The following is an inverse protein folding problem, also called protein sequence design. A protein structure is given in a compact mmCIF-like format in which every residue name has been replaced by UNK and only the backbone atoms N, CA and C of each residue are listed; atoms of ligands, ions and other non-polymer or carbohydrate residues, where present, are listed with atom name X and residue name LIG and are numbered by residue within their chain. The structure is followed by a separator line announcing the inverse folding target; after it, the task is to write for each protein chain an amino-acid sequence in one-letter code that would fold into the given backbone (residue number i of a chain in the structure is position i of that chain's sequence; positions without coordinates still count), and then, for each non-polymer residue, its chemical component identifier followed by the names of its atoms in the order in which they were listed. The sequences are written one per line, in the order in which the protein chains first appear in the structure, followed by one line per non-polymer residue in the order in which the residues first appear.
data_IF_068842529821
#
_entry.id   IF_068842529821
#
_cell.length_a   1.000
_cell.length_b   1.000
_cell.length_c   1.000
_cell.angle_alpha   90.00
_cell.angle_beta   90.00
_cell.angle_gamma   90.00
#
_symmetry.space_group_name_H-M   'P 1'
#
loop_
_entity.id
_entity.type
_entity.pdbx_description
1 polymer ?
#
# COMPACT_ATOMS: atom_id res chain seq x y z
N UNK A 1 23.31 51.57 -16.12
CA UNK A 1 22.60 50.70 -16.19
C UNK A 1 22.28 49.69 -16.44
N UNK A 2 23.05 48.37 -16.36
CA UNK A 2 22.27 46.72 -16.59
C UNK A 2 23.11 45.61 -15.82
N UNK A 3 22.46 46.00 -14.63
CA UNK A 3 23.09 44.53 -13.42
C UNK A 3 22.26 43.96 -12.56
N UNK A 4 20.91 44.58 -12.42
CA UNK A 4 20.13 44.52 -11.30
C UNK A 4 18.68 43.25 -11.60
N UNK A 5 18.82 43.18 -13.00
CA UNK A 5 17.45 42.54 -13.91
C UNK A 5 18.06 40.84 -13.69
N UNK A 6 19.52 41.13 -13.78
CA UNK A 6 19.78 39.30 -13.74
C UNK A 6 19.61 38.47 -12.63
N UNK A 7 19.68 39.20 -11.34
CA UNK A 7 19.89 38.31 -9.94
C UNK A 7 18.57 37.61 -9.65
N UNK A 8 17.27 38.53 -10.18
CA UNK A 8 16.27 37.81 -9.44
C UNK A 8 15.40 37.20 -10.67
N UNK A 9 16.02 36.72 -12.00
CA UNK A 9 15.59 35.63 -12.80
C UNK A 9 16.42 34.40 -12.26
N UNK A 10 17.64 34.25 -12.05
CA UNK A 10 18.46 33.40 -11.06
C UNK A 10 17.75 32.87 -10.04
N UNK A 11 17.32 33.53 -9.07
CA UNK A 11 16.66 32.69 -8.23
C UNK A 11 15.39 31.86 -8.38
N UNK A 12 14.44 33.13 -9.31
CA UNK A 12 13.08 31.67 -9.43
C UNK A 12 13.78 30.56 -9.93
N UNK A 13 14.55 30.67 -11.34
CA UNK A 13 15.12 29.29 -12.05
C UNK A 13 15.84 28.14 -10.46
N UNK A 14 16.14 28.42 -9.94
CA UNK A 14 17.18 27.84 -9.00
C UNK A 14 15.61 26.96 -8.01
N UNK A 15 14.93 28.04 -7.71
CA UNK A 15 13.69 27.04 -6.91
C UNK A 15 12.95 26.18 -7.66
N UNK A 16 12.79 26.52 -9.23
CA UNK A 16 11.68 25.12 -10.29
C UNK A 16 13.16 24.39 -10.10
N UNK A 17 14.23 24.59 -10.29
CA UNK A 17 14.66 23.30 -10.33
C UNK A 17 14.66 22.50 -9.23
N UNK A 18 14.41 23.23 -7.93
CA UNK A 18 14.45 22.28 -6.59
C UNK A 18 13.47 21.78 -6.70
N UNK A 19 12.41 22.01 -7.06
CA UNK A 19 10.80 21.63 -7.32
C UNK A 19 10.79 20.41 -7.89
N UNK A 20 11.12 20.52 -9.38
CA UNK A 20 11.56 19.49 -10.12
C UNK A 20 12.07 18.34 -9.24
N UNK A 21 13.22 18.58 -9.04
CA UNK A 21 13.81 17.83 -8.51
C UNK A 21 13.21 16.58 -7.03
N UNK A 22 13.13 17.76 -6.61
CA UNK A 22 11.80 16.93 -5.29
C UNK A 22 10.90 16.16 -5.84
N UNK A 23 9.93 16.33 -6.65
CA UNK A 23 8.53 16.10 -7.83
C UNK A 23 9.43 14.41 -8.27
N UNK A 24 10.38 14.55 -8.98
CA UNK A 24 11.31 13.32 -9.67
C UNK A 24 11.90 12.51 -8.49
N UNK A 25 12.10 13.21 -7.34
CA UNK A 25 12.63 12.38 -6.37
C UNK A 25 11.82 11.34 -5.49
N UNK A 26 10.83 12.21 -5.52
CA UNK A 26 9.25 11.51 -4.66
C UNK A 26 8.93 10.33 -5.71
N UNK A 27 9.07 10.02 -6.93
CA UNK A 27 8.31 9.49 -8.03
C UNK A 27 9.48 8.42 -8.23
N UNK A 28 10.73 8.59 -8.30
CA UNK A 28 11.53 7.35 -8.65
C UNK A 28 12.05 7.03 -7.13
N UNK A 29 12.37 7.72 -6.08
CA UNK A 29 12.75 6.74 -5.01
C UNK A 29 12.08 5.92 -3.79
N UNK A 30 10.78 6.79 -3.72
CA UNK A 30 9.75 6.51 -3.20
C UNK A 30 8.70 5.62 -3.94
N UNK A 31 8.09 4.56 -3.09
CA UNK A 31 7.22 4.06 -3.63
C UNK A 31 5.86 4.84 -3.74
N UNK A 32 5.37 6.01 -4.72
CA UNK A 32 4.17 6.77 -4.45
C UNK A 32 3.36 5.72 -5.33
N UNK A 33 2.11 5.67 -4.04
CA UNK A 33 1.12 5.40 -4.50
C UNK A 33 -0.25 5.74 -5.29
N UNK A 34 0.08 6.79 -5.62
CA UNK A 34 -0.78 7.80 -6.68
C UNK A 34 0.12 7.41 -8.39
N UNK A 35 1.57 6.68 -8.51
CA UNK A 35 1.91 6.53 -9.53
C UNK A 35 0.70 5.49 -10.48
N UNK A 36 0.99 6.22 -11.84
CA UNK A 36 0.00 5.49 -13.24
C UNK A 36 0.45 4.03 -13.00
N UNK A 37 -0.59 3.28 -12.96
CA UNK A 37 -0.85 1.40 -13.49
C UNK A 37 -0.03 1.67 -14.41
N UNK A 38 0.60 1.10 -15.21
CA UNK A 38 0.84 0.71 -16.29
C UNK A 38 1.68 -0.67 -16.93
N UNK A 39 1.15 -1.23 -18.00
CA UNK A 39 0.59 -2.31 -18.10
C UNK A 39 0.33 -3.90 -17.55
N UNK A 40 -0.56 -3.19 -16.36
CA UNK A 40 -0.76 -4.50 -14.88
C UNK A 40 -2.50 -4.35 -15.07
N UNK A 41 -3.25 -3.39 -15.96
CA UNK A 41 -4.39 -2.92 -15.99
C UNK A 41 -5.40 -4.42 -15.35
N UNK A 42 -4.93 -5.47 -15.99
CA UNK A 42 -5.90 -6.91 -16.51
C UNK A 42 -6.01 -6.85 -15.07
N UNK A 43 -4.38 -7.60 -14.17
CA UNK A 43 -4.02 -8.09 -13.24
C UNK A 43 -5.00 -7.36 -12.03
N UNK A 44 -4.86 -5.83 -12.27
CA UNK A 44 -5.90 -4.85 -11.43
C UNK A 44 -6.90 -5.11 -11.20
N UNK A 45 -7.37 -5.27 -12.23
CA UNK A 45 -9.03 -5.66 -12.43
C UNK A 45 -9.34 -6.81 -11.72
N UNK A 46 -8.79 -7.94 -11.61
CA UNK A 46 -9.10 -9.55 -11.34
C UNK A 46 -8.49 -9.06 -9.47
N UNK A 47 -7.32 -8.57 -9.43
CA UNK A 47 -7.47 -8.40 -7.74
C UNK A 47 -8.33 -7.92 -7.26
N UNK A 48 -8.68 -6.46 -7.50
CA UNK A 48 -9.40 -5.38 -6.91
C UNK A 48 -11.11 -6.18 -6.82
N UNK A 49 -11.31 -7.02 -8.07
CA UNK A 49 -12.82 -7.99 -8.20
C UNK A 49 -12.44 -8.79 -7.01
N UNK A 50 -11.83 -9.74 -6.46
CA UNK A 50 -11.33 -10.92 -5.59
C UNK A 50 -11.44 -10.02 -4.20
N UNK A 51 -10.94 -8.61 -4.07
CA UNK A 51 -10.81 -8.36 -2.90
C UNK A 51 -11.79 -7.80 -2.57
N UNK A 52 -13.09 -6.78 -3.57
CA UNK A 52 -14.55 -6.52 -3.34
C UNK A 52 -15.39 -7.52 -3.26
N UNK A 53 -14.99 -9.22 -3.66
CA UNK A 53 -16.19 -10.01 -2.56
C UNK A 53 -15.62 -10.37 -1.89
N UNK A 54 -13.88 -10.55 -1.44
CA UNK A 54 -13.80 -10.47 0.01
C UNK A 54 -14.17 -9.92 1.11
N UNK A 55 -13.94 -8.47 0.72
CA UNK A 55 -14.16 -7.42 1.66
C UNK A 55 -16.18 -7.30 2.03
N UNK A 56 -16.89 -7.04 0.67
CA UNK A 56 -18.12 -6.97 0.62
C UNK A 56 -19.16 -7.98 0.87
N UNK A 57 -18.92 -8.98 0.13
CA UNK A 57 -19.71 -10.31 -0.01
C UNK A 57 -19.38 -11.58 1.06
N UNK A 58 -18.07 -11.03 1.69
CA UNK A 58 -17.55 -12.03 2.82
C UNK A 58 -16.84 -13.60 2.90
N UNK A 59 -16.96 -13.33 1.26
CA UNK A 59 -16.34 -14.92 0.52
C UNK A 59 -14.50 -14.89 1.00
N UNK A 60 -14.26 -16.12 1.13
CA UNK A 60 -12.53 -16.02 1.62
C UNK A 60 -11.90 -17.07 0.03
N UNK A 61 -10.82 -15.78 0.23
CA UNK A 61 -10.07 -15.88 -1.50
C UNK A 61 -8.89 -15.85 -0.73
N UNK A 62 -8.10 -16.57 -1.70
CA UNK A 62 -6.50 -16.36 -1.60
C UNK A 62 -6.22 -15.88 -3.10
N UNK A 63 -5.06 -15.23 -3.10
CA UNK A 63 -4.08 -15.10 -4.10
C UNK A 63 -2.89 -15.03 -4.52
N UNK A 64 -2.32 -15.28 -5.06
CA UNK A 64 -0.80 -15.12 -5.28
C UNK A 64 0.10 -14.39 -6.31
N UNK A 65 0.67 -13.13 -6.17
CA UNK A 65 1.37 -12.29 -7.30
C UNK A 65 2.66 -12.57 -7.37
N UNK A 66 2.51 -13.46 -8.46
CA UNK A 66 4.31 -13.60 -8.96
C UNK A 66 4.89 -12.61 -9.86
N UNK A 67 5.88 -12.54 -9.80
CA UNK A 67 6.94 -11.78 -11.37
C UNK A 67 8.14 -11.43 -10.34
N UNK A 68 8.93 -11.06 -11.69
CA UNK A 68 10.43 -10.41 -10.98
C UNK A 68 10.73 -8.96 -9.88
N UNK A 69 11.79 -9.36 -9.47
CA UNK A 69 12.12 -8.13 -8.50
C UNK A 69 11.77 -6.60 -9.24
N UNK A 70 11.22 -5.80 -8.87
CA UNK A 70 10.90 -4.64 -9.82
C UNK A 70 9.81 -4.27 -10.20
N UNK A 71 9.29 -5.57 -10.81
CA UNK A 71 8.00 -5.28 -11.70
C UNK A 71 6.66 -4.62 -10.90
N UNK A 72 6.51 -4.16 -9.66
CA UNK A 72 5.51 -3.55 -9.41
C UNK A 72 4.83 -4.37 -8.69
N UNK A 73 4.76 -5.25 -8.15
CA UNK A 73 4.04 -6.17 -7.15
C UNK A 73 3.31 -5.23 -6.34
N UNK A 74 3.93 -5.05 -5.28
CA UNK A 74 3.97 -3.92 -3.76
C UNK A 74 2.75 -2.99 -4.60
N UNK A 75 3.30 -2.67 -5.04
CA UNK A 75 3.10 -1.06 -5.58
C UNK A 75 1.46 -1.06 -6.42
N UNK A 76 1.00 -2.63 -6.82
CA UNK A 76 -0.43 -2.57 -7.70
C UNK A 76 -1.29 -3.08 -6.44
N UNK A 77 -0.83 -3.86 -5.92
CA UNK A 77 -1.74 -3.87 -4.29
C UNK A 77 -1.76 -2.76 -3.56
N UNK A 78 -1.02 -1.71 -3.14
CA UNK A 78 -1.29 -0.71 -2.79
C UNK A 78 -2.28 0.38 -3.66
N UNK A 79 -2.42 0.19 -4.70
CA UNK A 79 -3.30 1.09 -5.34
C UNK A 79 -4.91 0.12 -5.29
N UNK A 80 -4.66 -0.95 -5.42
CA UNK A 80 -6.02 -1.07 -5.00
C UNK A 80 -6.65 -1.49 -3.56
N UNK A 81 -5.72 -1.38 -2.79
CA UNK A 81 -6.04 -1.35 -1.48
C UNK A 81 -6.66 -0.01 -1.29
N UNK A 82 -5.54 1.01 -2.18
CA UNK A 82 -6.05 2.20 -1.95
C UNK A 82 -7.66 2.68 -2.38
N UNK A 83 -7.84 1.95 -3.37
CA UNK A 83 -9.70 2.64 -4.07
C UNK A 83 -10.60 1.30 -2.96
N UNK A 84 -9.98 0.31 -2.83
CA UNK A 84 -11.16 0.10 -1.52
C UNK A 84 -11.10 0.94 -0.48
N UNK A 85 -10.22 1.18 0.91
CA UNK A 85 -10.66 1.96 1.48
C UNK A 85 -11.31 3.35 1.10
N UNK A 86 -11.22 3.97 -0.29
CA UNK A 86 -12.09 4.96 -0.60
C UNK A 86 -13.74 4.77 -0.03
N UNK A 87 -14.26 3.11 -0.25
CA UNK A 87 -15.05 2.67 0.24
C UNK A 87 -15.82 2.62 1.72
N UNK A 88 -16.58 3.51 1.94
CA UNK A 88 -16.95 3.79 3.59
C UNK A 88 -17.32 2.35 4.67
N UNK A 89 -17.85 1.62 3.67
CA UNK A 89 -17.98 0.45 5.06
C UNK A 89 -16.99 -0.54 4.49
N UNK A 90 -16.03 -0.55 3.41
CA UNK A 90 -14.98 -1.45 3.50
C UNK A 90 -13.69 -0.73 4.72
N UNK A 91 -13.78 0.87 4.78
CA UNK A 91 -12.87 1.10 5.39
C UNK A 91 -13.42 1.01 7.13
N UNK A 92 -14.00 0.51 7.47
CA UNK A 92 -15.04 0.57 8.60
C UNK A 92 -14.37 -0.96 9.08
N UNK A 93 -14.70 -2.43 8.20
CA UNK A 93 -14.94 -3.16 8.42
C UNK A 93 -13.54 -4.48 8.11
N UNK A 94 -12.33 -3.56 7.41
CA UNK A 94 -11.78 -4.28 6.82
C UNK A 94 -10.31 -4.01 7.93
N UNK A 95 -10.04 -5.58 8.38
CA UNK A 95 -8.59 -5.60 9.12
C UNK A 95 -6.99 -5.63 8.05
N UNK A 96 -6.81 -4.85 8.08
CA UNK A 96 -5.30 -5.33 7.24
C UNK A 96 -4.17 -5.81 7.79
N UNK A 97 -3.21 -7.12 7.83
CA UNK A 97 -2.37 -7.36 8.37
C UNK A 97 -1.23 -8.01 7.30
N UNK A 98 0.05 -7.16 7.29
CA UNK A 98 1.13 -7.24 6.48
C UNK A 98 2.12 -8.08 7.00
N UNK A 99 2.72 -8.61 6.66
CA UNK A 99 3.86 -9.87 6.69
C UNK A 99 5.18 -9.60 5.51
N UNK A 100 6.12 -9.44 6.19
CA UNK A 100 7.09 -9.60 5.15
C UNK A 100 8.33 -10.57 5.86
N UNK A 101 8.48 -11.71 4.99
CA UNK A 101 9.25 -13.14 5.39
C UNK A 101 11.01 -12.73 5.79
N UNK A 102 11.57 -11.26 4.99
CA UNK A 102 12.98 -10.81 5.72
C UNK A 102 12.75 -10.21 7.19
N UNK A 103 11.48 -10.14 8.06
CA UNK A 103 11.40 -9.46 9.25
C UNK A 103 10.78 -11.01 10.24
N UNK A 104 9.69 -11.32 9.66
CA UNK A 104 9.08 -12.86 10.76
C UNK A 104 9.70 -13.88 9.58
N UNK A 105 10.70 -14.22 10.48
CA UNK A 105 11.48 -15.54 9.57
C UNK A 105 11.26 -16.61 10.41
N UNK A 106 10.41 -16.22 11.64
CA UNK A 106 9.97 -18.26 12.61
C UNK A 106 8.47 -17.48 12.89
N UNK A 107 7.47 -18.89 13.01
CA UNK A 107 6.16 -18.75 12.45
C UNK A 107 5.80 -17.68 14.26
N UNK A 108 6.44 -18.25 15.56
CA UNK A 108 6.43 -17.66 16.79
C UNK A 108 6.31 -15.68 16.67
N UNK A 109 7.38 -15.25 15.61
CA UNK A 109 7.21 -13.65 15.14
C UNK A 109 6.35 -13.09 14.51
N UNK A 110 6.02 -14.22 13.31
CA UNK A 110 4.79 -14.23 12.61
C UNK A 110 3.42 -14.15 13.53
N UNK A 111 2.95 -14.75 14.40
CA UNK A 111 2.47 -14.75 14.99
C UNK A 111 1.95 -14.14 15.93
N UNK A 112 3.41 -13.30 16.68
CA UNK A 112 2.97 -12.19 17.54
C UNK A 112 2.78 -10.98 16.89
N UNK A 113 3.27 -10.89 15.72
CA UNK A 113 3.22 -9.64 14.42
C UNK A 113 1.84 -9.69 14.24
N UNK A 114 1.37 -10.71 13.45
CA UNK A 114 -0.35 -11.00 13.38
C UNK A 114 -1.33 -10.57 14.86
N UNK A 115 -0.93 -10.82 16.17
CA UNK A 115 -1.73 -10.38 17.15
C UNK A 115 -1.56 -9.23 17.03
N UNK A 116 -0.07 -8.55 17.65
CA UNK A 116 -0.10 -6.91 17.29
C UNK A 116 -1.09 -6.42 15.99
N UNK A 117 -0.88 -6.46 15.17
CA UNK A 117 -1.45 -5.56 14.18
C UNK A 117 -3.44 -5.84 14.36
N UNK A 118 -3.47 -6.76 14.85
CA UNK A 118 -5.12 -7.08 15.14
C UNK A 118 -5.61 -6.49 16.25
N UNK A 119 -4.41 -5.85 17.08
CA UNK A 119 -4.73 -4.80 18.65
C UNK A 119 -5.40 -6.21 18.97
N UNK A 120 -5.48 -7.40 18.97
CA UNK A 120 -6.16 -8.45 20.06
C UNK A 120 -5.28 -8.83 21.04
N UNK A 121 -4.17 -7.99 21.21
CA UNK A 121 -3.14 -7.89 22.50
C UNK A 121 -4.52 -7.53 24.00
N UNK A 122 -5.42 -7.33 23.51
CA UNK A 122 -6.17 -7.02 25.36
C UNK A 122 -7.55 -8.17 25.13
N UNK A 123 -7.77 -9.16 23.84
CA UNK A 123 -8.98 -9.90 23.94
C UNK A 123 -8.65 -11.22 24.65
N UNK A 124 -7.43 -11.33 24.76
CA UNK A 124 -6.89 -12.76 25.33
C UNK A 124 -7.55 -13.44 26.17
N UNK A 125 -8.40 -12.43 27.14
CA UNK A 125 -9.20 -12.78 28.51
C UNK A 125 -10.92 -13.78 28.31
N UNK A 126 -11.29 -13.88 27.48
CA UNK A 126 -12.51 -14.39 27.21
C UNK A 126 -13.02 -14.77 25.52
N UNK A 127 -13.43 -16.17 25.19
CA UNK A 127 -13.67 -16.59 23.83
C UNK A 127 -14.43 -15.51 23.24
N UNK A 128 -14.15 -14.80 22.43
CA UNK A 128 -15.08 -15.08 21.31
C UNK A 128 -14.42 -14.78 19.75
N UNK A 129 -13.88 -15.99 19.09
CA UNK A 129 -13.16 -15.72 17.97
C UNK A 129 -14.70 -15.73 16.90
N UNK A 130 -15.24 -14.25 16.88
CA UNK A 130 -16.04 -14.14 15.68
C UNK A 130 -15.04 -14.41 13.91
N UNK A 131 -15.75 -15.38 13.60
CA UNK A 131 -15.11 -15.14 12.04
C UNK A 131 -14.19 -14.28 11.55
N UNK A 132 -13.42 -14.07 11.24
CA UNK A 132 -13.18 -12.89 10.78
C UNK A 132 -12.06 -13.27 9.85
N UNK A 133 -12.57 -12.42 8.67
CA UNK A 133 -12.09 -12.73 7.21
C UNK A 133 -10.63 -11.75 7.26
N UNK A 134 -9.43 -12.78 7.31
CA UNK A 134 -8.09 -12.85 6.69
C UNK A 134 -7.91 -12.29 5.86
N UNK A 135 -7.40 -11.05 5.61
CA UNK A 135 -6.49 -11.14 4.43
C UNK A 135 -5.35 -11.41 4.87
N UNK A 136 -4.29 -12.40 4.65
CA UNK A 136 -3.21 -12.88 4.41
C UNK A 136 -2.52 -12.37 3.23
N UNK A 137 -2.33 -11.42 3.31
CA UNK A 137 -1.26 -10.94 1.88
C UNK A 137 0.33 -11.50 2.43
N UNK A 138 0.81 -12.94 2.17
CA UNK A 138 2.13 -13.63 2.27
C UNK A 138 2.81 -12.48 0.76
#
# INVERSE_FOLDING_TARGET
MSKRKSKETSSVNGECISQVQRILRERFCHQCPNGKLFGVQLQYKHLLELLKRTTIHGESNSALIIGPRGSGKTMLLNHVLKELMEVKQVRENLLQVHLNGLLQTNDKIALKEITRQLQMENVVGDKVFVSMNFLLLF
#
